data_IF_084995290932
#
_entry.id   IF_084995290932
#
_cell.length_a   1.000
_cell.length_b   1.000
_cell.length_c   1.000
_cell.angle_alpha   90.00
_cell.angle_beta   90.00
_cell.angle_gamma   90.00
#
_symmetry.space_group_name_H-M   'P 1'
#
loop_
_entity.id
_entity.type
_entity.pdbx_description
1 polymer ?
#
# COMPACT_ATOMS: atom_id res chain seq x y z
N UNK A 1 -32.52 25.45 17.18
CA UNK A 1 -32.51 24.14 16.14
C UNK A 1 -30.66 24.95 15.14
N UNK A 2 -29.57 25.66 15.39
CA UNK A 2 -29.19 26.52 14.60
C UNK A 2 -27.17 25.74 15.08
N UNK A 3 -27.44 24.81 15.59
CA UNK A 3 -25.93 24.19 15.98
C UNK A 3 -26.05 22.96 14.84
N UNK A 4 -26.68 22.50 14.15
CA UNK A 4 -26.87 21.60 12.94
C UNK A 4 -26.67 22.28 11.61
N UNK A 5 -27.18 23.49 12.00
CA UNK A 5 -26.96 24.35 10.45
C UNK A 5 -24.82 24.93 10.38
N UNK A 6 -24.59 24.58 11.36
CA UNK A 6 -23.39 25.01 11.14
C UNK A 6 -22.56 23.72 11.21
N UNK A 7 -22.73 22.67 11.77
CA UNK A 7 -22.27 21.44 11.32
C UNK A 7 -22.00 20.80 9.46
N UNK A 8 -23.31 21.14 9.26
CA UNK A 8 -23.24 20.80 7.64
C UNK A 8 -22.59 21.93 7.24
N UNK A 9 -22.34 22.94 7.49
CA UNK A 9 -21.33 23.73 6.69
C UNK A 9 -20.09 23.43 6.46
N UNK A 10 -19.57 22.28 7.90
CA UNK A 10 -17.98 21.90 8.36
C UNK A 10 -17.71 21.18 7.62
N UNK A 11 -18.89 19.94 7.08
CA UNK A 11 -18.65 18.81 6.59
C UNK A 11 -17.78 19.15 5.27
N UNK A 12 -18.21 19.50 4.37
CA UNK A 12 -18.22 19.92 3.00
C UNK A 12 -16.38 19.71 2.81
N UNK A 13 -16.03 20.68 3.94
CA UNK A 13 -14.22 20.83 3.71
C UNK A 13 -13.66 20.26 4.16
N UNK A 14 -13.51 19.25 5.33
CA UNK A 14 -13.11 18.32 5.57
C UNK A 14 -13.21 17.24 4.66
N UNK A 15 -14.57 16.64 4.27
CA UNK A 15 -14.95 15.56 3.02
C UNK A 15 -14.08 16.03 1.56
N UNK A 16 -13.87 16.88 1.22
CA UNK A 16 -13.45 17.46 -0.14
C UNK A 16 -11.46 17.23 0.57
N UNK A 17 -11.08 17.48 1.57
CA UNK A 17 -9.71 17.00 2.12
C UNK A 17 -9.07 15.72 2.10
N UNK A 18 -10.03 15.20 2.67
CA UNK A 18 -10.00 13.56 2.74
C UNK A 18 -10.01 12.89 1.49
N UNK A 19 -11.18 13.52 0.39
CA UNK A 19 -11.13 13.22 -1.02
C UNK A 19 -10.05 13.40 -1.86
N UNK A 20 -9.44 14.23 -1.45
CA UNK A 20 -7.78 15.07 -1.92
C UNK A 20 -6.99 14.08 -1.87
N UNK A 21 -6.72 13.96 -0.43
CA UNK A 21 -5.20 12.52 0.16
C UNK A 21 -5.84 11.31 -0.53
N UNK A 22 -7.21 11.09 -0.58
CA UNK A 22 -7.19 9.97 -0.97
C UNK A 22 -7.25 9.62 -2.43
N UNK A 23 -7.32 10.70 -2.92
CA UNK A 23 -7.04 10.78 -4.46
C UNK A 23 -5.81 10.62 -4.82
N UNK A 24 -5.30 11.84 -4.44
CA UNK A 24 -3.43 11.51 -4.45
C UNK A 24 -2.50 9.99 -3.54
N UNK A 25 -3.33 9.76 -3.17
CA UNK A 25 -2.74 8.31 -2.93
C UNK A 25 -2.90 6.97 -3.88
N UNK A 26 -4.16 7.71 -4.62
CA UNK A 26 -4.72 6.06 -5.65
C UNK A 26 -3.93 6.67 -6.66
N UNK A 27 -4.13 8.18 -7.57
CA UNK A 27 -3.55 8.55 -8.80
C UNK A 27 -2.05 8.61 -8.99
N UNK A 28 -1.36 8.27 -8.46
CA UNK A 28 -0.06 7.98 -8.64
C UNK A 28 0.95 6.17 -9.12
N UNK A 29 -0.29 5.58 -8.93
CA UNK A 29 -0.07 4.10 -9.38
C UNK A 29 0.06 4.25 -11.02
N UNK A 30 0.36 4.70 -11.83
CA UNK A 30 0.99 4.16 -13.52
C UNK A 30 2.25 4.03 -13.03
N UNK A 31 2.91 3.13 -13.08
CA UNK A 31 3.81 2.04 -13.25
C UNK A 31 4.56 2.21 -13.98
N UNK A 32 4.06 2.72 -15.41
CA UNK A 32 4.40 2.88 -16.60
C UNK A 32 4.43 4.61 -16.77
N UNK A 33 5.45 5.13 -17.80
CA UNK A 33 5.49 6.18 -18.20
C UNK A 33 4.70 6.21 -19.35
N UNK A 34 4.37 7.43 -19.85
CA UNK A 34 4.05 7.49 -21.11
C UNK A 34 4.27 6.91 -22.38
N UNK A 35 5.75 6.90 -22.19
CA UNK A 35 6.89 6.04 -23.38
C UNK A 35 6.52 4.43 -23.24
N UNK A 36 6.16 3.85 -22.44
CA UNK A 36 5.63 2.49 -21.92
C UNK A 36 7.03 2.23 -21.13
N UNK A 37 8.37 2.78 -20.52
CA UNK A 37 9.15 2.37 -19.77
C UNK A 37 8.79 2.45 -18.17
N UNK A 38 8.91 1.40 -17.74
CA UNK A 38 9.03 1.67 -16.29
C UNK A 38 8.92 2.78 -15.72
N UNK A 39 8.77 3.39 -14.40
CA UNK A 39 8.77 4.36 -13.59
C UNK A 39 10.11 3.84 -12.57
N UNK A 40 10.47 4.75 -11.82
CA UNK A 40 11.83 4.80 -11.11
C UNK A 40 11.32 4.38 -10.03
N UNK A 41 10.00 4.67 -9.55
CA UNK A 41 8.85 4.01 -8.30
C UNK A 41 8.29 2.89 -8.67
N UNK A 42 7.93 2.59 -10.59
CA UNK A 42 7.50 1.33 -10.37
C UNK A 42 8.63 0.28 -10.01
N UNK A 43 10.03 0.52 -10.31
CA UNK A 43 11.54 -0.21 -10.71
C UNK A 43 11.66 -0.44 -8.81
N UNK A 44 11.45 0.63 -7.69
CA UNK A 44 11.65 0.41 -6.64
C UNK A 44 10.28 -0.36 -5.91
N UNK A 45 9.18 -0.16 -6.32
CA UNK A 45 8.41 -1.08 -5.85
C UNK A 45 8.24 -2.90 -6.36
N UNK A 46 8.66 -2.95 -7.59
CA UNK A 46 9.06 -4.21 -8.25
C UNK A 46 10.48 -4.61 -7.17
N UNK A 47 11.33 -4.18 -6.77
CA UNK A 47 12.58 -4.78 -5.81
C UNK A 47 11.94 -4.85 -4.42
N UNK A 48 11.39 -3.95 -4.06
CA UNK A 48 10.58 -4.39 -2.79
C UNK A 48 9.99 -5.78 -2.55
N UNK A 49 8.55 -5.70 -3.64
CA UNK A 49 8.22 -7.04 -4.02
C UNK A 49 9.13 -8.36 -3.74
N UNK A 50 9.54 -8.34 -4.52
CA UNK A 50 11.24 -9.40 -4.91
C UNK A 50 11.83 -9.79 -3.67
N UNK A 51 12.40 -8.67 -2.58
CA UNK A 51 12.82 -9.00 -1.59
C UNK A 51 11.99 -9.38 -0.66
N UNK A 52 11.01 -8.63 -0.38
CA UNK A 52 10.13 -9.62 0.65
C UNK A 52 9.82 -10.89 0.80
N UNK A 53 9.45 -11.27 -1.31
CA UNK A 53 9.26 -13.15 -1.36
C UNK A 53 10.66 -13.80 -0.93
N UNK A 54 11.52 -13.16 -1.81
CA UNK A 54 12.78 -13.73 -1.04
C UNK A 54 13.40 -13.73 0.58
N UNK A 55 13.08 -12.95 1.59
CA UNK A 55 13.05 -12.77 2.29
C UNK A 55 11.95 -13.77 3.33
N UNK A 56 11.07 -13.91 3.01
CA UNK A 56 9.60 -15.01 3.47
C UNK A 56 10.06 -16.70 2.53
N UNK A 57 10.76 -16.64 1.75
CA UNK A 57 11.60 -18.14 1.74
C UNK A 57 12.39 -18.76 2.61
N UNK A 58 13.29 -17.65 2.25
CA UNK A 58 14.40 -17.71 3.73
C UNK A 58 14.14 -17.88 5.35
N UNK A 59 13.07 -17.83 5.82
CA UNK A 59 12.66 -17.98 6.60
C UNK A 59 12.30 -19.30 7.21
N UNK A 60 12.42 -19.68 8.71
CA UNK A 60 12.63 -20.76 9.47
C UNK A 60 11.11 -21.28 9.67
N UNK A 61 10.02 -20.68 8.97
CA UNK A 61 8.51 -20.81 9.83
C UNK A 61 7.84 -22.16 9.21
N UNK A 62 7.27 -22.41 9.64
CA UNK A 62 6.09 -23.13 9.34
C UNK A 62 5.62 -22.76 7.75
N UNK A 63 4.89 -23.75 7.01
CA UNK A 63 4.30 -23.63 5.95
C UNK A 63 3.31 -22.74 5.65
N UNK A 64 2.21 -22.90 7.02
CA UNK A 64 1.22 -22.02 6.90
C UNK A 64 1.25 -20.60 7.12
N UNK A 65 1.98 -20.28 8.12
CA UNK A 65 2.76 -18.63 7.95
C UNK A 65 3.45 -18.45 6.81
N UNK A 66 4.10 -19.24 5.80
CA UNK A 66 4.67 -18.96 5.22
C UNK A 66 3.67 -18.75 3.55
N UNK A 67 2.30 -19.55 3.82
CA UNK A 67 1.79 -19.24 2.53
C UNK A 67 0.68 -17.57 2.66
N UNK A 68 0.27 -17.49 4.24
CA UNK A 68 -0.32 -16.38 4.57
C UNK A 68 -0.07 -15.00 3.96
N UNK A 69 1.24 -14.88 4.46
CA UNK A 69 2.32 -13.50 4.21
C UNK A 69 2.73 -13.70 2.64
N UNK A 70 2.62 -14.78 1.81
CA UNK A 70 2.84 -14.98 0.26
C UNK A 70 1.99 -14.31 -0.37
N UNK A 71 0.51 -14.48 0.21
CA UNK A 71 -0.42 -14.38 -0.19
C UNK A 71 -0.73 -12.69 -0.23
N UNK A 72 -1.00 -11.82 1.02
CA UNK A 72 -0.51 -11.06 1.63
C UNK A 72 0.76 -10.20 0.47
N UNK A 73 1.67 -9.97 0.20
CA UNK A 73 2.50 -10.10 -0.68
C UNK A 73 2.46 -10.19 -1.91
N UNK A 74 1.81 -10.89 -2.54
CA UNK A 74 1.18 -11.15 -3.85
C UNK A 74 0.13 -10.37 -4.17
N UNK A 75 -1.03 -9.96 -3.65
CA UNK A 75 -2.52 -9.26 -3.80
C UNK A 75 -1.48 -7.59 -3.51
N UNK A 76 -0.86 -7.61 -2.69
CA UNK A 76 -0.43 -6.17 -2.22
C UNK A 76 0.96 -6.40 -2.06
N UNK A 77 1.78 -5.91 -3.58
CA UNK A 77 3.23 -6.15 -3.63
C UNK A 77 3.48 -4.75 -2.91
N UNK A 78 3.17 -3.70 -2.74
CA UNK A 78 3.75 -3.17 -2.12
C UNK A 78 3.60 -2.69 -0.91
N UNK A 79 2.24 -2.51 -0.69
CA UNK A 79 1.97 -2.84 1.07
C UNK A 79 1.85 -3.94 1.77
N UNK A 80 1.57 -4.76 1.27
CA UNK A 80 1.98 -6.25 1.79
C UNK A 80 3.38 -6.42 2.32
N UNK A 81 4.02 -6.01 1.11
CA UNK A 81 5.77 -6.04 1.70
C UNK A 81 6.29 -4.95 2.79
N UNK A 82 5.42 -4.03 2.53
CA UNK A 82 6.05 -2.98 4.06
C UNK A 82 5.15 -3.62 4.98
N UNK A 83 4.42 -4.19 5.06
CA UNK A 83 3.79 -4.80 6.22
C UNK A 83 4.43 -6.08 6.73
N UNK A 84 4.96 -6.65 5.31
CA UNK A 84 5.43 -7.93 6.36
C UNK A 84 6.43 -7.59 6.81
N UNK A 85 7.80 -6.44 5.95
CA UNK A 85 9.13 -6.17 6.85
C UNK A 85 9.12 -5.57 8.34
N UNK A 86 7.59 -4.83 8.80
CA UNK A 86 7.56 -4.38 9.96
C UNK A 86 7.18 -5.40 10.98
N UNK A 87 5.65 -6.31 10.05
CA UNK A 87 5.25 -6.78 11.36
C UNK A 87 5.66 -8.41 10.99
N UNK A 88 5.51 -8.79 10.33
CA UNK A 88 5.99 -10.38 10.31
C UNK A 88 7.05 -11.09 11.57
N UNK A 89 7.45 -10.70 12.20
CA UNK A 89 8.21 -11.07 13.52
C UNK A 89 9.79 -11.92 12.62
N UNK A 90 10.15 -11.49 12.08
CA UNK A 90 11.40 -11.74 11.00
C UNK A 90 12.48 -11.91 12.04
N UNK A 91 12.92 -13.42 12.39
CA UNK A 91 13.95 -13.68 12.80
C UNK A 91 15.16 -13.62 11.76
#
# INVERSE_FOLDING_TARGET
>A
MNKLLTLTKRLPVAALSLSLTLSLLLSSCSGRRSDGTTTIAGIIYLALAVLAVISLIKQDWPIGKKIIWGLVIWFFPFLGSIIYFLFSGRR
#
